data_IF_042056959157
#
_entry.id   IF_042056959157
#
_cell.length_a   1.000
_cell.length_b   1.000
_cell.length_c   1.000
_cell.angle_alpha   90.00
_cell.angle_beta   90.00
_cell.angle_gamma   90.00
#
_symmetry.space_group_name_H-M   'P 1'
#
loop_
_entity.id
_entity.type
_entity.pdbx_description
1 polymer ?
#
# COMPACT_ATOMS: atom_id res chain seq x y z
N UNK A 1 -9.40 -21.00 -93.79
CA UNK A 1 -9.46 -19.77 -93.57
C UNK A 1 -9.62 -20.14 -92.05
N UNK A 2 -8.70 -19.50 -91.04
CA UNK A 2 -8.92 -19.23 -89.68
C UNK A 2 -9.33 -20.58 -88.22
N UNK A 3 -8.37 -20.77 -87.98
CA UNK A 3 -8.16 -21.51 -86.91
C UNK A 3 -8.73 -20.59 -85.37
N UNK A 4 -9.18 -20.80 -84.62
CA UNK A 4 -9.46 -19.93 -82.99
C UNK A 4 -9.60 -20.69 -81.92
N UNK A 5 -8.16 -21.08 -81.23
CA UNK A 5 -8.25 -21.42 -79.89
C UNK A 5 -8.84 -20.49 -78.85
N UNK A 6 -9.45 -21.10 -78.28
CA UNK A 6 -9.67 -20.30 -76.90
C UNK A 6 -9.37 -21.10 -75.59
N UNK A 7 -8.71 -19.87 -74.58
CA UNK A 7 -8.17 -21.16 -73.61
C UNK A 7 -8.48 -21.04 -72.28
N UNK A 8 -8.02 -22.25 -71.37
CA UNK A 8 -8.08 -22.32 -70.19
C UNK A 8 -8.23 -21.17 -69.30
N UNK A 9 -8.48 -20.66 -68.33
CA UNK A 9 -7.87 -19.51 -67.78
C UNK A 9 -8.42 -20.45 -66.50
N UNK A 10 -7.02 -20.76 -66.00
CA UNK A 10 -6.93 -21.14 -64.23
C UNK A 10 -6.91 -19.36 -63.80
N UNK A 11 -7.92 -19.44 -62.92
CA UNK A 11 -7.52 -18.30 -62.02
C UNK A 11 -7.08 -18.58 -60.23
N UNK A 12 -5.38 -18.67 -60.86
CA UNK A 12 -4.87 -18.53 -59.50
C UNK A 12 -5.27 -17.37 -58.24
N UNK A 13 -5.71 -18.00 -57.70
CA UNK A 13 -5.96 -17.08 -56.49
C UNK A 13 -4.83 -16.84 -55.73
N UNK A 14 -3.78 -15.72 -55.43
CA UNK A 14 -2.48 -15.67 -54.76
C UNK A 14 -3.19 -15.21 -53.36
N UNK A 15 -3.37 -16.29 -52.50
CA UNK A 15 -3.76 -15.21 -51.32
C UNK A 15 -2.71 -14.98 -51.01
N UNK A 16 -1.93 -13.77 -50.39
CA UNK A 16 -1.39 -12.70 -49.84
C UNK A 16 -1.45 -12.79 -48.48
N UNK A 17 -1.24 -14.01 -47.55
CA UNK A 17 -0.92 -13.99 -45.94
C UNK A 17 0.13 -12.15 -46.17
N UNK A 18 -0.40 -11.64 -46.03
CA UNK A 18 0.44 -10.36 -45.02
C UNK A 18 -0.28 -10.43 -43.64
N UNK A 19 0.69 -11.71 -43.22
CA UNK A 19 1.18 -11.96 -41.34
C UNK A 19 1.30 -10.10 -40.91
N UNK A 20 0.21 -9.48 -40.87
CA UNK A 20 0.41 -8.33 -39.74
C UNK A 20 1.21 -9.13 -38.40
N UNK A 21 2.58 -8.94 -38.51
CA UNK A 21 2.66 -9.40 -37.08
C UNK A 21 2.27 -8.05 -35.83
N UNK A 22 1.07 -8.57 -35.88
CA UNK A 22 0.68 -7.73 -34.49
C UNK A 22 1.29 -8.70 -33.15
N UNK A 23 2.18 -8.35 -32.69
CA UNK A 23 2.82 -8.83 -31.73
C UNK A 23 1.96 -8.39 -30.37
N UNK A 24 1.40 -8.96 -30.46
CA UNK A 24 -0.14 -9.29 -29.01
C UNK A 24 1.37 -9.26 -27.88
N UNK A 25 1.76 -8.56 -27.36
CA UNK A 25 2.10 -8.61 -26.33
C UNK A 25 0.77 -8.79 -25.56
N UNK A 26 0.84 -10.41 -24.66
CA UNK A 26 0.62 -11.28 -24.26
C UNK A 26 0.90 -10.55 -22.63
N UNK A 27 -0.22 -9.34 -22.64
CA UNK A 27 -0.07 -8.80 -21.17
C UNK A 27 -0.43 -9.74 -20.34
N UNK A 28 0.41 -10.72 -19.96
CA UNK A 28 -0.03 -11.72 -18.74
C UNK A 28 -0.71 -11.11 -17.64
N UNK A 29 -1.75 -10.81 -17.06
CA UNK A 29 -2.38 -10.98 -15.91
C UNK A 29 -1.37 -12.09 -15.28
N UNK A 30 -0.61 -11.62 -14.22
CA UNK A 30 0.39 -12.76 -13.76
C UNK A 30 -0.34 -13.21 -12.36
N UNK A 31 -1.29 -14.11 -12.50
CA UNK A 31 -1.89 -14.68 -11.39
C UNK A 31 -1.32 -15.27 -9.94
N UNK A 32 -1.24 -14.85 -9.01
CA UNK A 32 -0.02 -15.23 -8.19
C UNK A 32 -0.75 -16.59 -7.88
N UNK A 33 1.10 -17.41 -7.78
CA UNK A 33 0.59 -18.65 -7.71
C UNK A 33 0.73 -19.40 -6.54
N UNK A 34 0.61 -20.58 -6.14
CA UNK A 34 1.00 -21.51 -4.71
C UNK A 34 1.80 -22.34 -5.59
N UNK A 35 3.06 -22.18 -3.91
CA UNK A 35 3.94 -23.68 -4.52
C UNK A 35 3.32 -24.95 -4.30
N UNK A 36 3.58 -26.12 -5.06
CA UNK A 36 3.05 -27.09 -5.13
C UNK A 36 3.63 -28.31 -4.01
N UNK A 37 4.85 -27.71 -3.37
CA UNK A 37 5.55 -28.43 -1.96
C UNK A 37 6.64 -27.62 -1.41
N UNK A 38 6.88 -27.95 -0.44
CA UNK A 38 8.45 -26.96 0.30
C UNK A 38 8.87 -26.99 -0.21
N UNK A 39 9.44 -28.40 -0.96
CA UNK A 39 10.83 -28.55 -1.72
C UNK A 39 10.94 -27.26 -2.96
N UNK A 40 9.95 -27.05 -3.58
CA UNK A 40 9.54 -25.94 -4.51
C UNK A 40 9.98 -24.75 -4.07
N UNK A 41 9.39 -24.39 -3.32
CA UNK A 41 9.76 -23.11 -2.47
C UNK A 41 11.36 -22.57 -2.24
N UNK A 42 11.64 -24.03 -1.31
CA UNK A 42 12.92 -24.37 -1.06
C UNK A 42 14.18 -23.79 -1.97
N UNK A 43 13.61 -24.27 -3.21
CA UNK A 43 14.45 -24.26 -4.55
C UNK A 43 14.24 -23.07 -5.19
N UNK A 44 13.23 -22.13 -5.01
CA UNK A 44 13.49 -20.95 -5.65
C UNK A 44 13.64 -20.05 -4.51
N UNK A 45 14.00 -20.06 -3.40
CA UNK A 45 14.30 -18.93 -2.86
C UNK A 45 16.07 -19.07 -3.10
N UNK A 46 16.74 -20.55 -3.01
CA UNK A 46 17.72 -21.04 -3.26
C UNK A 46 18.16 -20.30 -4.77
N UNK A 47 17.43 -20.59 -5.72
CA UNK A 47 18.21 -20.27 -7.45
C UNK A 47 18.47 -19.13 -7.31
N UNK A 48 17.20 -18.05 -6.67
CA UNK A 48 16.89 -16.68 -6.78
C UNK A 48 17.74 -15.38 -5.75
N UNK A 49 18.35 -16.35 -4.76
CA UNK A 49 19.19 -15.37 -4.02
C UNK A 49 20.70 -14.94 -4.31
N UNK A 50 20.91 -15.64 -5.51
CA UNK A 50 22.15 -15.15 -6.40
C UNK A 50 22.56 -13.67 -6.60
N UNK A 51 21.27 -12.84 -7.13
CA UNK A 51 21.30 -11.98 -7.25
C UNK A 51 21.32 -10.34 -5.96
N UNK A 52 21.11 -11.13 -5.48
CA UNK A 52 21.12 -10.08 -4.02
C UNK A 52 22.42 -9.50 -3.40
N UNK A 53 23.51 -10.45 -3.89
CA UNK A 53 24.95 -9.74 -3.49
C UNK A 53 25.24 -8.37 -4.09
N UNK A 54 24.75 -8.29 -5.75
CA UNK A 54 25.08 -6.67 -6.18
C UNK A 54 24.15 -5.55 -5.97
N UNK A 55 23.04 -5.84 -5.36
CA UNK A 55 21.89 -4.94 -5.24
C UNK A 55 22.11 -4.51 -4.31
N UNK A 56 22.55 -4.98 -2.82
CA UNK A 56 22.53 -4.45 -1.86
C UNK A 56 23.42 -2.59 -1.41
N UNK A 57 24.29 -2.56 -2.27
CA UNK A 57 25.18 -1.94 -1.79
C UNK A 57 24.88 -0.56 -2.95
N UNK A 58 23.09 -0.42 -3.61
CA UNK A 58 22.99 0.51 -4.46
C UNK A 58 21.56 1.35 -3.52
N UNK A 59 21.30 0.92 -2.41
CA UNK A 59 19.82 1.43 -2.08
C UNK A 59 19.72 2.02 -0.53
N UNK A 60 21.18 1.90 -0.02
CA UNK A 60 21.39 2.13 1.70
C UNK A 60 21.41 4.00 1.43
N UNK A 61 20.05 4.46 1.39
CA UNK A 61 19.78 5.72 1.15
C UNK A 61 18.91 6.44 1.24
N UNK A 62 17.88 6.22 2.04
CA UNK A 62 16.53 7.28 2.52
C UNK A 62 16.28 6.83 4.26
N UNK A 63 16.37 7.70 4.74
CA UNK A 63 16.16 7.95 6.46
C UNK A 63 14.82 8.67 6.62
N UNK A 64 13.56 8.45 7.70
CA UNK A 64 12.25 9.37 7.78
C UNK A 64 12.60 9.84 8.98
N UNK A 65 12.59 11.13 9.53
CA UNK A 65 12.48 11.52 10.35
C UNK A 65 11.05 12.30 10.98
N UNK A 66 10.80 12.18 12.02
CA UNK A 66 9.15 12.83 12.64
C UNK A 66 9.91 14.05 13.61
N UNK A 67 8.24 14.44 13.72
CA UNK A 67 8.71 15.64 14.68
C UNK A 67 6.94 16.13 15.42
N UNK A 68 6.79 16.46 16.08
CA UNK A 68 4.85 16.67 17.23
C UNK A 68 4.55 18.17 17.07
N UNK A 69 3.45 17.93 17.01
CA UNK A 69 2.36 18.57 17.75
C UNK A 69 2.57 20.13 17.83
N UNK A 70 0.73 20.70 18.07
CA UNK A 70 0.20 21.38 19.09
C UNK A 70 -0.75 22.53 18.65
N UNK A 71 -2.32 22.78 18.81
CA UNK A 71 -3.37 23.95 19.31
C UNK A 71 -4.06 24.40 18.40
N UNK A 72 -5.32 25.03 18.78
CA UNK A 72 -6.35 24.48 19.56
C UNK A 72 -8.05 25.59 18.68
N UNK A 73 -9.00 25.06 19.08
CA UNK A 73 -10.35 25.65 19.03
C UNK A 73 -11.26 25.47 17.59
N UNK A 74 -12.88 25.14 17.71
CA UNK A 74 -13.16 24.82 19.07
C UNK A 74 -14.78 23.86 18.26
N UNK A 75 -15.60 23.24 19.18
CA UNK A 75 -16.11 21.83 19.51
C UNK A 75 -17.00 21.35 18.85
N UNK A 76 -16.63 20.05 17.79
CA UNK A 76 -17.41 19.14 17.31
C UNK A 76 -16.08 17.61 17.50
N UNK A 77 -16.01 16.40 18.44
CA UNK A 77 -14.57 16.06 18.19
C UNK A 77 -14.03 15.47 16.98
N UNK A 78 -12.52 15.60 17.04
CA UNK A 78 -12.11 15.08 15.72
C UNK A 78 -11.83 13.29 15.51
N UNK A 79 -12.55 13.03 14.34
CA UNK A 79 -11.72 11.56 14.18
C UNK A 79 -10.08 12.33 13.19
N UNK A 80 -9.60 11.14 13.38
CA UNK A 80 -8.34 10.92 12.92
C UNK A 80 -8.57 11.77 11.31
N UNK A 81 -7.31 11.91 10.15
CA UNK A 81 -7.37 12.26 9.02
C UNK A 81 -7.16 11.08 8.46
N UNK A 82 -8.42 10.51 8.60
CA UNK A 82 -8.16 8.83 7.68
C UNK A 82 -8.56 8.91 6.17
N UNK A 83 -7.93 7.86 6.07
CA UNK A 83 -7.69 7.95 4.26
C UNK A 83 -9.01 7.71 3.51
N UNK A 84 -9.82 6.50 3.91
CA UNK A 84 -10.85 6.61 3.25
C UNK A 84 -11.75 6.65 4.61
N UNK A 85 -13.08 7.14 4.33
CA UNK A 85 -14.53 7.23 5.12
C UNK A 85 -14.80 5.67 5.29
N UNK A 86 -15.02 5.25 6.93
CA UNK A 86 -15.35 3.89 7.24
C UNK A 86 -14.08 3.24 7.37
N UNK A 87 -13.00 3.77 7.45
CA UNK A 87 -11.79 2.79 6.84
C UNK A 87 -10.60 3.31 8.49
N UNK A 88 -10.76 2.66 9.62
CA UNK A 88 -9.75 3.31 10.92
C UNK A 88 -8.82 2.90 10.82
N UNK A 89 -7.71 3.77 10.73
CA UNK A 89 -6.19 3.52 10.60
C UNK A 89 -5.53 3.19 12.21
N UNK A 90 -4.97 2.26 12.50
CA UNK A 90 -4.40 2.48 14.07
C UNK A 90 -3.22 3.36 14.12
N UNK A 91 -3.72 3.80 15.14
CA UNK A 91 -2.67 5.37 15.40
C UNK A 91 -2.06 4.90 16.80
N UNK A 92 -1.53 5.43 17.53
CA UNK A 92 -0.82 5.87 19.11
C UNK A 92 -2.02 6.85 19.63
N UNK A 93 -2.74 7.66 19.47
CA UNK A 93 -3.76 8.49 19.88
C UNK A 93 -5.09 7.83 19.36
N UNK A 94 -5.62 7.31 20.37
CA UNK A 94 -7.25 7.21 19.77
C UNK A 94 -8.19 7.77 21.07
N UNK A 95 -9.74 8.08 20.48
CA UNK A 95 -10.74 8.69 21.42
C UNK A 95 -12.03 8.27 20.98
N UNK A 96 -12.90 8.07 22.06
CA UNK A 96 -14.38 7.47 22.13
C UNK A 96 -15.48 8.74 22.36
N UNK A 97 -14.75 10.15 22.53
CA UNK A 97 -15.19 12.10 22.91
C UNK A 97 -15.43 12.01 24.51
N UNK A 98 -14.89 11.02 25.10
CA UNK A 98 -15.05 11.09 26.80
C UNK A 98 -13.48 10.67 27.27
N UNK A 99 -13.23 9.47 26.52
CA UNK A 99 -11.75 8.70 27.28
C UNK A 99 -10.58 9.29 26.02
N UNK A 100 -9.49 9.31 26.06
CA UNK A 100 -8.20 9.19 25.47
C UNK A 100 -7.82 8.01 25.90
N UNK A 101 -7.32 7.41 24.60
CA UNK A 101 -6.60 6.13 24.74
C UNK A 101 -5.11 6.59 24.04
N UNK A 102 -3.98 5.94 25.00
CA UNK A 102 -2.41 6.62 24.41
C UNK A 102 -1.87 5.46 24.86
N UNK A 103 -0.74 4.99 23.49
CA UNK A 103 0.28 4.50 23.64
C UNK A 103 1.42 5.02 23.69
N UNK A 104 1.78 4.83 25.21
CA UNK A 104 2.98 5.55 25.68
C UNK A 104 4.18 4.70 26.05
N UNK A 105 5.29 4.31 25.70
CA UNK A 105 6.47 3.45 25.43
C UNK A 105 5.60 1.91 25.40
N UNK A 106 5.57 1.77 27.04
CA UNK A 106 5.74 0.53 26.62
C UNK A 106 4.02 -0.31 27.74
N UNK A 107 3.53 1.23 27.57
CA UNK A 107 2.04 1.37 28.59
C UNK A 107 1.10 1.71 27.81
N UNK A 108 -0.45 1.42 28.02
CA UNK A 108 -1.67 1.73 27.50
C UNK A 108 -1.87 2.60 28.22
N UNK A 109 -2.29 4.18 28.13
CA UNK A 109 -2.81 4.90 29.09
C UNK A 109 -4.00 5.36 28.89
N UNK A 110 -5.52 4.63 29.37
CA UNK A 110 -7.05 5.35 29.26
C UNK A 110 -6.98 6.48 30.40
N UNK A 111 -7.04 8.12 29.84
CA UNK A 111 -7.25 8.82 30.28
C UNK A 111 -8.98 9.56 30.11
N UNK A 112 -9.59 9.73 31.45
CA UNK A 112 -10.73 11.30 31.44
C UNK A 112 -10.11 11.86 30.84
N UNK A 113 -10.79 13.11 29.84
CA UNK A 113 -10.64 13.86 28.84
C UNK A 113 -11.73 14.66 29.03
N UNK A 114 -12.91 14.22 29.07
CA UNK A 114 -14.15 15.00 28.81
C UNK A 114 -14.99 14.94 30.02
N UNK A 115 -15.79 15.95 30.82
CA UNK A 115 -15.29 17.34 31.24
C UNK A 115 -13.99 17.82 31.42
N UNK A 116 -13.26 18.43 30.79
CA UNK A 116 -11.79 18.98 31.13
C UNK A 116 -11.66 19.26 32.78
N UNK A 117 -12.36 19.22 33.64
CA UNK A 117 -12.55 19.49 34.75
C UNK A 117 -12.01 17.58 35.99
N UNK A 118 -13.19 17.02 35.33
CA UNK A 118 -12.29 15.32 35.62
C UNK A 118 -11.56 14.98 34.96
N UNK A 119 -10.36 15.28 33.98
CA UNK A 119 -9.81 15.02 33.22
C UNK A 119 -8.58 14.22 34.52
N UNK A 120 -8.67 13.05 33.93
CA UNK A 120 -7.74 11.85 34.95
C UNK A 120 -7.39 10.69 34.12
N UNK A 121 -5.74 10.47 34.72
CA UNK A 121 -5.74 8.75 34.31
C UNK A 121 -6.26 7.92 35.02
N UNK A 122 -7.12 7.32 34.33
CA UNK A 122 -8.39 6.26 34.51
C UNK A 122 -7.55 4.92 34.68
N UNK A 123 -6.90 4.21 33.74
CA UNK A 123 -6.23 3.06 33.96
C UNK A 123 -4.64 3.12 32.96
N UNK A 124 -3.68 1.79 33.65
CA UNK A 124 -2.53 2.08 32.76
C UNK A 124 -2.36 0.47 32.46
N UNK A 125 -2.32 0.17 31.28
CA UNK A 125 -2.15 -1.33 30.85
C UNK A 125 -0.66 -1.57 30.24
N UNK A 126 0.22 -2.65 31.12
CA UNK A 126 1.22 -2.87 30.76
C UNK A 126 1.47 -3.30 29.02
N UNK A 127 2.47 -3.40 28.27
CA UNK A 127 2.31 -3.82 27.09
C UNK A 127 3.64 -4.83 26.54
N UNK A 128 3.70 -5.29 26.35
CA UNK A 128 4.90 -6.36 26.17
C UNK A 128 5.94 -6.18 25.11
N UNK A 129 5.72 -4.55 24.37
CA UNK A 129 7.06 -4.69 23.57
C UNK A 129 6.66 -3.33 23.43
N UNK A 130 7.49 -2.67 22.08
CA UNK A 130 7.49 -1.54 21.48
C UNK A 130 6.42 -1.02 20.62
N UNK A 131 6.87 0.35 20.08
CA UNK A 131 5.96 1.06 19.16
C UNK A 131 4.32 0.41 18.93
N UNK A 132 3.61 0.55 20.03
CA UNK A 132 2.30 0.65 19.88
C UNK A 132 0.86 1.14 19.26
N UNK A 133 0.22 0.74 18.66
CA UNK A 133 -0.69 1.26 18.08
C UNK A 133 -2.12 0.59 18.60
N UNK A 134 -3.09 1.31 18.63
CA UNK A 134 -4.38 1.73 19.27
C UNK A 134 -5.90 1.41 17.71
N UNK A 135 -6.36 0.45 18.26
CA UNK A 135 -7.82 0.16 17.39
C UNK A 135 -9.14 0.96 18.77
N UNK A 136 -10.03 1.51 19.02
CA UNK A 136 -11.07 1.42 19.77
C UNK A 136 -12.50 1.03 18.23
N UNK A 137 -13.02 0.12 19.06
CA UNK A 137 -14.34 0.02 18.86
C UNK A 137 -15.14 -0.87 20.16
N UNK A 138 -16.24 0.83 19.97
CA UNK A 138 -17.11 0.31 20.98
C UNK A 138 -16.18 0.64 22.29
N UNK A 139 -16.93 -0.96 23.35
CA UNK A 139 -16.32 -1.64 24.19
C UNK A 139 -15.45 -2.47 24.57
N UNK A 140 -14.47 -2.19 23.01
CA UNK A 140 -13.44 -3.01 22.78
C UNK A 140 -12.19 -2.25 22.52
N UNK A 141 -10.82 -2.28 23.46
CA UNK A 141 -9.39 -2.01 22.47
C UNK A 141 -8.48 -2.64 22.35
N UNK A 142 -8.07 -3.32 20.70
CA UNK A 142 -6.63 -3.52 20.38
C UNK A 142 -5.35 -2.68 20.67
N UNK A 143 -4.69 -3.46 21.09
CA UNK A 143 -3.23 -3.16 21.37
C UNK A 143 -2.21 -3.51 20.34
N UNK A 144 -1.84 -3.15 19.13
CA UNK A 144 -0.69 -3.78 18.18
C UNK A 144 0.41 -3.12 18.43
N UNK A 145 1.74 -4.27 19.21
CA UNK A 145 3.19 -3.95 19.24
C UNK A 145 3.68 -4.71 18.64
N UNK A 146 4.47 -4.47 18.65
CA UNK A 146 6.22 -5.83 17.88
C UNK A 146 7.06 -5.84 19.32
N UNK A 147 7.75 -7.14 19.38
CA UNK A 147 8.33 -7.46 20.66
C UNK A 147 9.32 -8.69 19.49
N UNK A 148 10.63 -8.19 19.45
CA UNK A 148 11.88 -8.56 19.43
C UNK A 148 12.47 -9.65 20.29
N UNK A 149 11.76 -11.28 19.67
CA UNK A 149 12.43 -12.74 20.87
C UNK A 149 13.65 -13.03 19.97
N UNK A 150 14.93 -12.88 21.54
CA UNK A 150 15.87 -13.13 20.54
C UNK A 150 16.29 -14.37 19.89
N UNK A 151 15.24 -15.43 20.41
CA UNK A 151 15.27 -17.43 19.39
C UNK A 151 14.40 -17.15 18.79
N UNK A 152 13.55 -16.13 18.17
CA UNK A 152 12.40 -16.08 17.47
C UNK A 152 12.11 -15.18 16.16
N UNK A 153 12.78 -14.39 16.53
CA UNK A 153 12.87 -12.66 15.85
C UNK A 153 12.01 -12.17 16.19
N UNK A 154 11.54 -11.22 15.21
CA UNK A 154 10.75 -9.94 15.44
C UNK A 154 9.09 -11.00 14.77
N UNK A 155 8.23 -10.30 15.81
CA UNK A 155 7.16 -10.83 15.79
C UNK A 155 5.86 -9.74 16.51
N UNK A 156 4.73 -9.56 15.75
CA UNK A 156 3.48 -8.28 15.68
C UNK A 156 2.73 -9.45 16.73
N UNK A 157 2.37 -8.73 17.89
CA UNK A 157 1.38 -8.84 18.40
C UNK A 157 0.01 -7.69 19.05
N UNK A 158 -1.18 -8.37 18.77
CA UNK A 158 -2.32 -7.99 18.81
C UNK A 158 -3.59 -8.79 19.79
N UNK A 159 -3.03 -7.43 20.72
CA UNK A 159 -4.19 -7.82 22.13
C UNK A 159 -5.67 -7.43 22.66
N UNK A 160 -6.45 -7.46 22.07
CA UNK A 160 -7.97 -7.29 22.36
C UNK A 160 -8.08 -6.92 24.22
N UNK A 161 -9.21 -5.81 24.46
CA UNK A 161 -8.87 -5.61 25.80
C UNK A 161 -10.54 -5.24 25.78
N UNK A 162 -11.35 -6.23 26.86
CA UNK A 162 -12.70 -5.06 27.36
C UNK A 162 -12.55 -3.92 27.78
N UNK A 163 -12.94 -2.81 27.68
CA UNK A 163 -12.75 -1.57 28.05
C UNK A 163 -14.18 -0.67 28.51
N UNK A 164 -14.91 -1.59 28.74
CA UNK A 164 -16.29 -1.41 28.92
C UNK A 164 -16.44 -0.91 30.75
N UNK A 165 -15.55 -1.34 31.22
CA UNK A 165 -15.20 -0.65 32.92
C UNK A 165 -13.56 -0.01 32.48
N UNK A 166 -13.59 0.81 32.32
CA UNK A 166 -12.29 2.19 31.70
C UNK A 166 -11.26 1.43 33.21
N UNK A 167 -11.80 1.88 34.85
CA UNK A 167 -10.63 1.64 35.69
C UNK A 167 -10.46 -0.46 35.62
N UNK A 168 -10.68 -0.49 34.59
CA UNK A 168 -10.10 -2.68 35.05
C UNK A 168 -10.15 -3.10 33.73
N UNK A 169 -9.40 -3.02 32.66
CA UNK A 169 -9.13 -2.73 31.55
C UNK A 169 -9.12 -4.99 31.57
N UNK A 170 -10.21 -5.71 30.82
CA UNK A 170 -9.15 -7.16 30.71
C UNK A 170 -9.75 -7.53 29.33
N UNK A 171 -7.88 -8.24 29.39
CA UNK A 171 -7.70 -9.02 28.51
C UNK A 171 -8.76 -10.15 27.60
N UNK A 172 -8.98 -10.06 26.69
CA UNK A 172 -10.11 -11.23 25.87
C UNK A 172 -9.57 -12.04 25.14
N UNK A 173 -8.53 -11.51 24.58
CA UNK A 173 -7.67 -12.38 23.12
C UNK A 173 -6.33 -11.69 22.89
N UNK A 174 -5.46 -12.53 22.79
CA UNK A 174 -3.96 -12.76 22.30
C UNK A 174 -4.02 -12.81 21.13
N UNK A 175 -3.09 -12.28 19.79
CA UNK A 175 -3.18 -13.03 18.54
C UNK A 175 -1.66 -12.38 18.49
N UNK A 176 -0.60 -13.36 17.51
CA UNK A 176 0.50 -13.27 17.00
C UNK A 176 0.91 -13.65 15.57
N UNK A 177 1.65 -12.52 14.69
CA UNK A 177 1.67 -12.47 13.51
C UNK A 177 3.73 -12.60 13.58
N UNK A 178 4.31 -13.84 13.19
CA UNK A 178 5.97 -13.67 12.85
C UNK A 178 5.89 -12.72 11.55
N UNK A 179 7.03 -11.46 12.36
CA UNK A 179 7.66 -10.35 10.90
C UNK A 179 7.02 -9.14 12.04
N UNK A 180 7.64 -7.89 11.31
CA UNK A 180 7.60 -6.81 11.88
C UNK A 180 6.30 -6.16 11.24
N UNK A 181 5.19 -5.19 11.72
CA UNK A 181 4.66 -4.75 11.22
C UNK A 181 4.38 -3.69 10.42
N UNK A 182 3.29 -3.54 9.24
CA UNK A 182 3.43 -2.92 8.25
C UNK A 182 2.02 -1.63 8.82
N UNK A 183 1.20 -2.27 8.81
CA UNK A 183 0.04 -1.55 8.73
C UNK A 183 -0.99 -2.24 9.05
N UNK A 184 -2.06 -1.47 9.49
CA UNK A 184 -3.75 -2.27 9.95
C UNK A 184 -5.01 -1.20 9.84
N UNK A 185 -5.93 -1.74 9.55
CA UNK A 185 -7.19 -0.89 9.25
C UNK A 185 -8.46 -1.79 10.22
N UNK A 186 -9.36 -1.41 10.55
CA UNK A 186 -10.55 -1.41 11.20
C UNK A 186 -11.47 -1.18 10.39
N UNK A 187 -12.36 -1.92 9.96
CA UNK A 187 -13.46 -1.48 8.65
C UNK A 187 -14.85 -2.75 9.45
N UNK A 188 -15.86 -1.52 9.45
CA UNK A 188 -17.11 -2.45 11.07
C UNK A 188 -16.55 -3.00 12.29
N UNK A 189 -16.39 -3.70 12.29
CA UNK A 189 -15.94 -5.35 13.45
C UNK A 189 -14.95 -5.58 13.25
N UNK A 190 -14.10 -5.78 11.95
CA UNK A 190 -12.89 -6.37 11.64
C UNK A 190 -12.04 -5.90 11.56
N UNK A 191 -10.59 -6.14 11.96
CA UNK A 191 -9.38 -5.78 12.05
C UNK A 191 -8.64 -6.46 11.09
N UNK A 192 -8.08 -5.59 9.97
CA UNK A 192 -6.83 -6.61 8.92
C UNK A 192 -5.82 -6.14 9.41
N UNK A 193 -4.84 -6.84 9.95
CA UNK A 193 -3.24 -6.69 10.28
C UNK A 193 -2.15 -7.08 9.23
N UNK A 194 -1.17 -6.05 8.82
CA UNK A 194 -0.20 -6.95 7.93
C UNK A 194 1.22 -6.68 8.52
N UNK A 195 1.93 -8.00 8.34
CA UNK A 195 2.97 -8.05 8.87
C UNK A 195 4.04 -8.68 7.54
N UNK A 196 5.04 -7.86 8.30
CA UNK A 196 6.33 -8.88 6.83
C UNK A 196 7.35 -9.71 7.73
N UNK A 197 7.87 -10.92 6.98
CA UNK A 197 9.06 -11.79 7.60
C UNK A 197 9.77 -11.77 6.32
N UNK A 198 11.36 -11.61 6.76
CA UNK A 198 12.05 -12.05 5.54
C UNK A 198 12.05 -13.46 5.45
N UNK A 199 12.22 -13.52 3.98
CA UNK A 199 12.17 -15.23 3.64
C UNK A 199 13.64 -16.00 3.97
N UNK A 200 13.83 -16.10 4.60
CA UNK A 200 15.41 -16.97 5.02
C UNK A 200 15.41 -18.13 5.16
N UNK A 201 16.85 -19.15 4.51
CA UNK A 201 16.95 -19.90 4.49
C UNK A 201 18.10 -20.26 6.41
N UNK A 202 17.62 -21.16 7.11
CA UNK A 202 18.52 -21.28 8.13
C UNK A 202 18.72 -22.71 8.35
N UNK A 203 19.98 -23.00 8.50
CA UNK A 203 20.08 -24.31 8.56
C UNK A 203 19.32 -25.54 7.82
N UNK A 204 19.44 -24.79 6.46
CA UNK A 204 19.06 -25.90 5.12
C UNK A 204 17.13 -25.71 5.41
N UNK A 205 16.57 -24.95 5.99
CA UNK A 205 15.27 -24.97 6.10
C UNK A 205 15.14 -23.60 5.53
N UNK A 206 13.67 -23.86 5.13
CA UNK A 206 12.64 -22.38 5.26
C UNK A 206 11.94 -21.67 6.51
N UNK A 207 12.88 -20.64 7.01
CA UNK A 207 11.89 -19.78 7.92
C UNK A 207 10.68 -19.54 7.66
N UNK A 208 9.79 -20.33 7.56
CA UNK A 208 8.47 -20.24 7.38
C UNK A 208 7.62 -19.25 8.59
N UNK A 209 6.73 -18.22 7.79
CA UNK A 209 5.77 -17.71 8.85
C UNK A 209 4.99 -18.40 9.87
N UNK A 210 4.89 -17.71 10.80
CA UNK A 210 3.69 -18.18 11.79
C UNK A 210 2.95 -17.47 12.67
N UNK A 211 1.70 -18.39 12.97
CA UNK A 211 0.56 -17.23 13.22
C UNK A 211 0.30 -17.83 14.48
N UNK A 212 -0.09 -16.77 15.67
CA UNK A 212 -0.43 -17.35 16.42
C UNK A 212 -2.17 -17.31 16.94
N UNK A 213 -3.36 -18.04 17.15
CA UNK A 213 -4.85 -17.93 16.89
C UNK A 213 -5.58 -17.37 18.42
N UNK A 214 -4.24 -18.10 19.31
CA UNK A 214 -4.88 -18.13 20.83
C UNK A 214 -4.97 -19.35 21.11
N UNK A 215 -5.29 -20.54 20.20
CA UNK A 215 -5.71 -21.09 20.66
C UNK A 215 -4.43 -22.55 19.89
N UNK A 216 -3.61 -21.74 19.60
CA UNK A 216 -2.45 -22.80 19.29
C UNK A 216 -1.49 -22.06 18.12
N UNK A 217 -0.31 -22.34 18.13
CA UNK A 217 0.85 -21.74 17.00
C UNK A 217 0.44 -22.22 15.59
N UNK A 218 -0.23 -21.61 14.65
CA UNK A 218 0.11 -22.12 12.78
C UNK A 218 1.22 -21.93 12.47
N UNK A 219 1.92 -22.84 11.51
CA UNK A 219 3.12 -22.49 10.76
C UNK A 219 2.44 -22.54 9.59
N UNK A 220 2.77 -21.64 8.59
CA UNK A 220 1.77 -21.63 7.34
C UNK A 220 2.60 -22.11 6.35
N UNK A 221 1.73 -23.55 5.63
CA UNK A 221 2.77 -24.50 4.89
C UNK A 221 2.84 -24.12 3.23
N UNK A 222 4.06 -24.34 2.94
CA UNK A 222 4.57 -23.77 1.57
C UNK A 222 3.44 -23.65 0.45
N UNK A 223 2.67 -24.91 0.32
CA UNK A 223 1.84 -24.88 -0.51
C UNK A 223 0.32 -23.89 -0.30
N UNK A 224 -0.13 -23.20 1.05
CA UNK A 224 -0.82 -22.40 1.03
C UNK A 224 -0.06 -20.51 0.65
N UNK A 225 1.15 -20.63 0.70
CA UNK A 225 2.01 -19.21 0.55
C UNK A 225 1.68 -19.11 -1.12
N UNK A 226 1.56 -17.62 -1.51
CA UNK A 226 1.41 -17.01 -2.61
C UNK A 226 2.52 -16.59 -3.20
N UNK A 227 2.69 -16.64 -4.58
CA UNK A 227 4.62 -15.89 -5.27
C UNK A 227 4.07 -15.58 -6.23
N UNK A 228 4.94 -14.73 -7.02
CA UNK A 228 4.80 -14.22 -8.08
C UNK A 228 6.41 -14.96 -8.43
N UNK A 229 5.96 -15.33 -10.02
CA UNK A 229 7.36 -15.89 -10.65
C UNK A 229 8.48 -14.94 -11.09
N UNK A 230 8.86 -13.91 -10.33
CA UNK A 230 10.13 -12.88 -10.80
C UNK A 230 11.08 -13.18 -9.97
N UNK A 231 11.90 -12.78 -10.55
CA UNK A 231 13.92 -12.41 -9.64
C UNK A 231 13.28 -11.13 -8.99
N UNK A 232 13.33 -11.02 -7.39
CA UNK A 232 13.67 -10.11 -7.03
C UNK A 232 15.05 -9.64 -6.08
N UNK A 233 15.30 -8.73 -5.81
CA UNK A 233 16.27 -8.61 -5.00
C UNK A 233 16.72 -9.12 -3.89
N UNK A 234 15.07 -9.70 -3.20
CA UNK A 234 15.24 -10.42 -2.36
C UNK A 234 13.83 -10.77 -2.06
N UNK A 235 13.31 -11.78 -1.11
CA UNK A 235 11.87 -12.00 -0.72
C UNK A 235 11.57 -11.77 0.94
N UNK A 236 10.13 -11.21 0.86
CA UNK A 236 9.39 -11.40 2.37
C UNK A 236 8.41 -12.01 1.94
N UNK A 237 8.20 -13.01 3.33
CA UNK A 237 6.45 -13.08 3.17
C UNK A 237 5.91 -12.01 3.92
N UNK A 238 4.75 -11.62 3.34
CA UNK A 238 4.08 -10.46 3.54
C UNK A 238 2.60 -11.25 3.81
N UNK A 239 1.96 -11.14 5.18
CA UNK A 239 0.92 -11.58 6.25
C UNK A 239 0.13 -10.66 6.27
N UNK A 240 -1.61 -11.01 5.92
CA UNK A 240 -2.00 -10.08 5.84
C UNK A 240 -3.45 -11.50 6.89
N UNK A 241 -3.45 -10.87 7.92
CA UNK A 241 -4.14 -11.11 8.98
C UNK A 241 -5.61 -10.62 9.04
N UNK A 242 -6.60 -11.15 8.80
CA UNK A 242 -8.12 -10.96 9.92
C UNK A 242 -8.54 -11.11 10.41
N UNK A 243 -8.87 -10.65 11.91
CA UNK A 243 -10.10 -10.80 13.47
C UNK A 243 -11.22 -9.81 13.36
N UNK A 244 -12.14 -10.82 13.91
CA UNK A 244 -13.34 -9.68 14.53
C UNK A 244 -12.97 -9.06 15.69
N UNK A 245 -13.20 -8.01 16.09
CA UNK A 245 -13.07 -7.50 17.27
C UNK A 245 -14.16 -7.37 18.62
N UNK A 246 -14.85 -8.06 17.99
CA UNK A 246 -16.24 -8.31 19.06
C UNK A 246 -16.84 -9.47 18.99
N UNK A 247 -16.06 -10.44 18.58
CA UNK A 247 -16.42 -12.15 18.06
C UNK A 247 -15.12 -12.60 18.70
N UNK A 248 -14.72 -12.76 19.69
CA UNK A 248 -13.79 -13.93 20.63
C UNK A 248 -13.44 -15.13 20.43
N UNK A 249 -14.15 -16.06 20.05
CA UNK A 249 -14.23 -17.15 19.65
C UNK A 249 -13.93 -17.28 17.90
N UNK A 250 -14.50 -16.51 17.22
CA UNK A 250 -14.05 -16.29 15.87
C UNK A 250 -12.67 -16.47 15.50
N UNK A 251 -12.02 -17.58 14.84
CA UNK A 251 -10.62 -17.91 14.58
C UNK A 251 -10.57 -16.58 13.21
N UNK A 252 -9.42 -16.23 13.44
CA UNK A 252 -8.61 -15.29 12.39
C UNK A 252 -8.43 -16.14 10.97
N UNK A 253 -8.41 -15.32 10.28
CA UNK A 253 -8.27 -15.48 8.83
C UNK A 253 -6.99 -15.31 8.22
N UNK A 254 -6.21 -15.71 7.66
CA UNK A 254 -4.76 -15.15 6.78
C UNK A 254 -4.61 -15.46 5.46
N UNK A 255 -3.60 -14.81 5.11
CA UNK A 255 -3.39 -14.93 3.34
C UNK A 255 -1.65 -14.66 3.51
N UNK A 256 -0.84 -15.40 2.94
CA UNK A 256 0.61 -15.68 2.93
C UNK A 256 0.97 -14.86 1.35
N UNK A 257 1.52 -13.50 1.11
CA UNK A 257 2.28 -13.43 -0.71
C UNK A 257 3.64 -13.86 -0.13
N UNK A 258 4.50 -14.57 -0.40
CA UNK A 258 5.82 -14.75 -0.89
C UNK A 258 6.11 -13.29 -1.94
N UNK A 259 6.55 -12.37 -1.95
CA UNK A 259 6.83 -11.58 -2.50
C UNK A 259 8.33 -10.52 -2.58
N UNK A 260 8.82 -9.55 -3.44
CA UNK A 260 9.66 -8.60 -3.01
C UNK A 260 8.87 -8.02 -2.10
N UNK A 261 10.60 -6.45 -1.82
CA UNK A 261 10.15 -5.73 -0.41
C UNK A 261 8.77 -4.56 -0.52
N UNK A 262 7.54 -5.34 0.42
CA UNK A 262 6.34 -4.33 0.05
C UNK A 262 6.46 -3.05 1.09
N UNK A 263 6.41 -1.84 -0.64
CA UNK A 263 6.75 -0.28 -0.30
C UNK A 263 5.59 0.26 0.35
N UNK A 264 4.31 -0.04 0.22
CA UNK A 264 3.11 0.83 0.48
C UNK A 264 2.37 0.04 0.37
N UNK A 265 0.86 0.71 1.02
CA UNK A 265 -0.26 -0.04 1.40
C UNK A 265 -1.19 0.70 1.04
N UNK A 266 -2.72 0.34 0.77
CA UNK A 266 -3.81 1.33 0.42
C UNK A 266 -4.59 0.62 0.92
N UNK A 267 -6.05 1.01 1.56
CA UNK A 267 -7.05 -0.08 2.18
C UNK A 267 -8.66 0.76 1.55
N UNK A 268 -8.84 0.40 0.62
CA UNK A 268 -10.31 0.60 0.87
C UNK A 268 -11.41 -0.21 1.21
N UNK A 269 -12.84 0.34 1.62
CA UNK A 269 -14.04 -0.69 1.69
C UNK A 269 -13.52 -2.02 1.54
N UNK A 270 -13.56 -2.53 0.71
CA UNK A 270 -13.69 -3.61 -0.17
C UNK A 270 -12.36 -4.40 -0.70
N UNK A 271 -11.26 -3.67 -0.23
CA UNK A 271 -9.99 -4.21 -0.86
C UNK A 271 -8.63 -3.51 0.12
N UNK A 272 -7.77 -4.22 -0.30
CA UNK A 272 -5.93 -3.87 0.62
C UNK A 272 -4.98 -4.14 -0.63
N UNK A 273 -4.56 -2.93 -1.25
CA UNK A 273 -3.48 -3.11 -2.30
C UNK A 273 -1.97 -3.07 -1.36
N UNK A 274 -1.44 -3.98 -2.03
CA UNK A 274 0.17 -3.96 -1.42
C UNK A 274 0.75 -4.02 -2.80
N UNK A 275 1.39 -2.89 -2.38
CA UNK A 275 2.55 -2.19 -3.45
C UNK A 275 3.62 -3.05 -3.36
N UNK A 276 4.83 -3.10 -4.24
CA UNK A 276 6.03 -3.75 -4.43
C UNK A 276 6.33 -3.49 -5.08
N UNK A 277 7.46 -1.79 -4.71
CA UNK A 277 8.31 -1.23 -5.73
C UNK A 277 9.42 -2.07 -6.07
N UNK A 278 9.95 -2.00 -7.40
CA UNK A 278 10.95 -2.49 -8.08
C UNK A 278 11.85 -0.93 -8.97
N UNK A 279 12.58 -1.50 -9.34
CA UNK A 279 13.70 0.00 -9.85
C UNK A 279 13.05 0.82 -10.49
N UNK A 280 12.21 0.27 -11.66
CA UNK A 280 10.94 1.00 -12.79
C UNK A 280 9.72 0.86 -12.30
N UNK A 281 9.65 -0.30 -11.96
CA UNK A 281 7.77 -0.64 -11.76
C UNK A 281 7.12 -0.26 -10.93
N UNK A 282 6.32 -0.54 -10.31
CA UNK A 282 5.63 -1.18 -9.38
C UNK A 282 4.53 -2.19 -9.51
N UNK A 283 4.66 -3.54 -8.63
CA UNK A 283 3.58 -4.52 -8.96
C UNK A 283 2.56 -4.16 -7.12
N UNK A 284 1.31 -4.71 -8.02
CA UNK A 284 0.29 -4.15 -6.85
C UNK A 284 -0.27 -5.80 -6.78
N UNK A 285 -0.93 -5.93 -5.77
CA UNK A 285 -1.61 -6.91 -5.38
C UNK A 285 -3.22 -6.48 -4.91
N UNK A 286 -4.00 -6.54 -5.52
CA UNK A 286 -5.18 -6.62 -4.74
C UNK A 286 -5.89 -7.76 -4.12
N UNK A 287 -5.79 -7.90 -3.09
CA UNK A 287 -6.70 -8.73 -1.83
C UNK A 287 -8.15 -8.07 -1.31
N UNK A 288 -9.40 -8.25 -2.05
CA UNK A 288 -10.27 -8.48 -1.53
C UNK A 288 -10.76 -8.80 -0.26
N UNK A 289 -11.41 -7.67 -0.03
CA UNK A 289 -11.77 -8.62 1.77
C UNK A 289 -13.38 -8.23 2.22
N UNK A 290 -13.85 -8.75 2.72
CA UNK A 290 -15.60 -8.19 2.67
C UNK A 290 -15.65 -9.16 4.71
N UNK A 291 -16.09 -8.43 5.59
CA UNK A 291 -16.61 -8.96 6.59
C UNK A 291 -15.32 -10.22 7.60
N UNK A 292 -14.28 -9.92 7.38
CA UNK A 292 -13.25 -10.65 8.34
C UNK A 292 -12.67 -11.91 6.62
N UNK A 293 -13.57 -12.45 5.79
CA UNK A 293 -12.92 -13.11 4.43
C UNK A 293 -12.14 -11.92 3.83
N UNK A 294 -10.74 -13.32 3.35
CA UNK A 294 -10.15 -12.60 2.46
C UNK A 294 -9.52 -13.44 1.37
N UNK A 295 -9.14 -12.80 -0.04
CA UNK A 295 -9.17 -13.47 -1.10
C UNK A 295 -8.20 -12.57 -1.63
N UNK A 296 -7.12 -13.20 -2.44
CA UNK A 296 -6.45 -12.91 -3.60
C UNK A 296 -7.31 -12.20 -4.97
N UNK A 297 -7.18 -11.09 -5.01
CA UNK A 297 -8.08 -11.14 -5.96
C UNK A 297 -8.10 -10.66 -7.64
N UNK A 298 -6.59 -10.13 -7.79
CA UNK A 298 -5.63 -9.47 -9.28
C UNK A 298 -4.61 -9.31 -8.43
N UNK A 299 -3.84 -8.87 -9.72
CA UNK A 299 -2.37 -8.53 -9.47
C UNK A 299 -1.81 -7.76 -10.90
N UNK A 300 -1.21 -6.53 -10.58
CA UNK A 300 -1.03 -6.10 -11.95
C UNK A 300 0.23 -5.49 -11.67
N UNK A 301 0.88 -4.78 -12.84
CA UNK A 301 2.28 -4.10 -12.88
C UNK A 301 2.20 -2.82 -13.44
N UNK A 302 2.74 -1.65 -12.82
CA UNK A 302 2.84 -0.40 -13.70
C UNK A 302 3.99 0.43 -13.66
N UNK A 303 4.13 0.95 -14.51
CA UNK A 303 5.63 2.04 -14.22
C UNK A 303 5.83 3.03 -13.41
N UNK A 304 6.91 2.88 -12.89
CA UNK A 304 7.60 4.05 -11.97
C UNK A 304 7.20 3.60 -10.50
N UNK A 305 7.41 4.30 -9.56
CA UNK A 305 7.49 4.34 -8.10
C UNK A 305 6.57 5.09 -7.45
N UNK A 306 5.75 4.38 -6.27
CA UNK A 306 4.79 5.43 -5.24
C UNK A 306 5.08 5.86 -4.62
N UNK A 307 4.73 7.26 -4.30
CA UNK A 307 5.07 7.76 -3.01
C UNK A 307 4.80 7.28 -1.55
N UNK A 308 3.70 7.22 -1.75
CA UNK A 308 2.78 6.70 -0.23
C UNK A 308 1.85 6.64 -0.52
N UNK A 309 0.97 6.33 0.41
CA UNK A 309 -0.97 5.83 0.85
C UNK A 309 -1.49 6.57 -0.37
N UNK A 310 -1.35 7.79 0.04
CA UNK A 310 -2.37 8.89 -0.16
C UNK A 310 -1.84 9.67 -2.04
N UNK A 311 -0.62 8.83 -2.79
CA UNK A 311 -0.60 8.55 -3.89
C UNK A 311 -1.46 7.19 -4.72
N UNK A 312 -2.43 6.57 -4.30
CA UNK A 312 -3.14 5.70 -4.44
C UNK A 312 -4.64 5.74 -3.73
N UNK A 313 -5.60 5.59 -4.57
CA UNK A 313 -7.33 5.40 -3.98
C UNK A 313 -7.95 4.07 -5.27
N UNK A 314 -9.40 3.97 -4.70
CA UNK A 314 -10.49 3.02 -5.30
C UNK A 314 -11.67 3.95 -5.59
N UNK A 315 -11.84 4.14 -6.78
CA UNK A 315 -13.26 4.94 -6.75
C UNK A 315 -13.90 4.97 -8.13
N UNK A 316 -15.31 4.28 -7.94
CA UNK A 316 -16.13 4.04 -8.95
C UNK A 316 -15.87 2.70 -9.86
N UNK A 317 -15.37 1.66 -8.86
CA UNK A 317 -14.81 0.32 -9.63
C UNK A 317 -13.53 0.42 -10.63
N UNK A 318 -12.73 1.34 -9.96
CA UNK A 318 -11.17 1.32 -10.53
C UNK A 318 -9.92 1.63 -9.38
N UNK A 319 -8.88 1.84 -9.56
CA UNK A 319 -8.10 1.42 -8.92
C UNK A 319 -7.15 2.72 -9.61
N UNK A 320 -6.59 3.77 -9.04
CA UNK A 320 -6.03 5.30 -9.55
C UNK A 320 -4.72 5.04 -8.74
N UNK A 321 -3.63 5.14 -9.30
CA UNK A 321 -2.49 5.09 -8.82
C UNK A 321 -1.88 6.23 -9.48
N UNK A 322 -0.60 7.00 -8.60
CA UNK A 322 0.60 8.23 -9.13
C UNK A 322 1.72 7.66 -8.94
N UNK A 323 2.77 7.54 -9.69
CA UNK A 323 3.75 6.99 -10.18
C UNK A 323 4.91 8.47 -10.46
N UNK A 324 5.87 7.95 -9.58
CA UNK A 324 7.64 8.62 -10.60
C UNK A 324 8.44 7.72 -11.39
N UNK A 325 8.55 7.86 -12.16
CA UNK A 325 9.04 6.70 -13.35
C UNK A 325 10.76 7.67 -13.86
N UNK A 326 11.78 6.98 -14.18
CA UNK A 326 12.88 7.35 -14.97
C UNK A 326 12.46 6.89 -16.53
N UNK A 327 12.77 8.05 -17.00
CA UNK A 327 12.63 8.22 -18.32
C UNK A 327 14.34 8.01 -18.70
N UNK A 328 14.81 7.25 -20.05
CA UNK A 328 15.79 7.21 -20.82
C UNK A 328 15.27 8.06 -22.13
N UNK A 329 16.67 9.18 -22.14
CA UNK A 329 16.69 9.86 -22.83
C UNK A 329 17.45 9.51 -24.07
N UNK A 330 17.24 8.58 -25.04
CA UNK A 330 18.26 8.11 -26.22
C UNK A 330 18.89 8.93 -26.64
N UNK A 331 18.28 10.24 -26.87
CA UNK A 331 18.93 11.23 -28.26
C UNK A 331 19.54 12.51 -27.28
N UNK A 332 19.93 12.77 -26.29
CA UNK A 332 20.28 13.36 -25.35
C UNK A 332 21.41 13.10 -24.88
N UNK A 333 22.64 13.76 -25.41
CA UNK A 333 24.20 13.38 -25.07
C UNK A 333 24.32 14.76 -24.05
N UNK A 334 25.03 14.71 -22.80
CA UNK A 334 25.36 13.59 -21.99
C UNK A 334 24.05 12.97 -21.67
N UNK A 335 23.83 11.17 -21.75
CA UNK A 335 22.93 10.49 -21.43
C UNK A 335 22.29 11.00 -19.68
N UNK A 336 20.87 12.15 -19.84
CA UNK A 336 20.01 12.18 -18.75
C UNK A 336 19.54 11.68 -18.43
N UNK A 337 18.84 10.74 -17.14
CA UNK A 337 18.34 10.43 -16.78
C UNK A 337 16.80 11.22 -16.33
N UNK A 338 15.98 11.24 -16.97
CA UNK A 338 14.58 11.99 -16.46
C UNK A 338 14.01 11.59 -15.53
N UNK A 339 12.84 12.28 -15.03
CA UNK A 339 12.15 11.78 -14.29
C UNK A 339 10.87 12.44 -14.96
N UNK A 340 9.92 11.55 -14.69
CA UNK A 340 8.21 12.41 -14.49
C UNK A 340 7.59 11.49 -14.03
N UNK A 341 6.45 12.51 -13.67
CA UNK A 341 5.32 11.54 -13.04
C UNK A 341 4.24 11.26 -14.29
N UNK A 342 3.54 10.29 -13.57
CA UNK A 342 2.19 9.58 -14.23
C UNK A 342 1.12 9.42 -13.20
N UNK A 343 0.06 9.44 -13.49
CA UNK A 343 -1.47 8.86 -13.15
C UNK A 343 -1.69 7.53 -13.38
N UNK A 344 -1.87 6.60 -13.05
CA UNK A 344 -2.65 5.00 -14.24
C UNK A 344 -4.10 5.16 -13.35
N UNK A 345 -5.05 4.58 -14.06
CA UNK A 345 -6.28 4.13 -13.51
C UNK A 345 -6.46 2.81 -14.23
N UNK A 346 -6.56 1.77 -13.42
CA UNK A 346 -7.01 0.28 -13.37
C UNK A 346 -8.28 -0.31 -13.12
N UNK A 347 -8.20 -1.28 -13.90
CA UNK A 347 -9.78 -1.90 -13.49
C UNK A 347 -9.81 -2.68 -12.65
N UNK A 348 -10.40 -3.43 -11.62
CA UNK A 348 -10.92 -4.24 -10.68
C UNK A 348 -9.65 -5.65 -10.81
N UNK A 349 -9.56 -5.65 -11.83
CA UNK A 349 -8.60 -6.91 -12.37
C UNK A 349 -6.85 -6.18 -12.37
N UNK A 350 -6.85 -5.18 -12.32
CA UNK A 350 -5.38 -4.23 -12.20
C UNK A 350 -4.92 -4.49 -13.78
N UNK A 351 -6.13 -4.17 -14.66
CA UNK A 351 -5.45 -4.43 -15.50
C UNK A 351 -5.44 -2.46 -16.43
N UNK A 352 -4.46 -2.00 -16.39
CA UNK A 352 -4.31 -0.38 -16.99
C UNK A 352 -5.48 -0.03 -18.25
N UNK A 353 -6.24 0.80 -17.56
CA UNK A 353 -7.75 1.19 -18.65
C UNK A 353 -7.24 2.63 -19.08
N UNK A 354 -6.72 3.37 -18.26
CA UNK A 354 -6.13 5.20 -18.50
C UNK A 354 -4.68 5.33 -18.16
N UNK A 355 -3.75 6.12 -18.69
CA UNK A 355 -3.00 6.53 -18.60
C UNK A 355 -2.28 7.74 -18.92
N UNK A 356 -1.93 8.79 -18.10
CA UNK A 356 -1.47 10.50 -18.06
C UNK A 356 -0.18 10.79 -17.28
N UNK A 357 0.72 10.01 -18.47
CA UNK A 357 2.21 10.05 -18.25
C UNK A 357 3.22 11.36 -18.58
N UNK A 358 3.98 12.00 -18.12
CA UNK A 358 5.15 13.10 -18.35
C UNK A 358 4.78 14.30 -17.73
N UNK A 359 4.21 14.21 -16.37
CA UNK A 359 3.60 15.77 -16.08
C UNK A 359 5.21 15.52 -15.08
N UNK A 360 5.38 16.98 -15.36
CA UNK A 360 6.99 18.00 -14.62
C UNK A 360 8.12 17.27 -14.71
N UNK A 361 8.19 16.87 -16.47
CA UNK A 361 9.48 16.50 -16.32
C UNK A 361 10.94 16.60 -15.68
N UNK A 362 11.47 15.73 -14.68
CA UNK A 362 12.59 16.39 -14.06
C UNK A 362 12.55 16.48 -12.82
N UNK A 363 10.89 16.19 -12.55
CA UNK A 363 10.54 16.26 -10.75
C UNK A 363 9.75 15.32 -10.17
N UNK A 364 9.81 14.66 -9.24
CA UNK A 364 8.81 13.94 -8.44
C UNK A 364 7.96 14.31 -7.82
N UNK A 365 7.04 13.31 -7.83
CA UNK A 365 5.67 13.80 -6.78
C UNK A 365 5.69 13.55 -5.38
N UNK A 366 5.28 15.11 -4.85
CA UNK A 366 5.82 15.06 -3.52
C UNK A 366 4.50 14.81 -2.42
N UNK A 367 2.86 15.19 -3.16
CA UNK A 367 1.69 14.99 -2.47
C UNK A 367 0.84 14.91 -3.68
N UNK A 368 -0.25 13.89 -3.22
CA UNK A 368 -1.64 13.29 -3.83
C UNK A 368 -2.11 13.54 -3.26
N UNK A 369 -3.67 13.72 -4.24
CA UNK A 369 -4.65 13.59 -3.23
C UNK A 369 -5.63 13.46 -4.16
N UNK A 370 -6.46 11.78 -4.54
CA UNK A 370 -7.66 11.85 -5.05
C UNK A 370 -8.82 12.21 -4.01
N UNK A 371 -9.48 12.98 -5.02
CA UNK A 371 -11.33 13.27 -4.63
C UNK A 371 -12.16 13.27 -5.71
N UNK A 372 -13.22 12.49 -5.74
CA UNK A 372 -14.50 11.74 -6.62
C UNK A 372 -13.69 11.44 -7.88
N UNK A 373 -13.84 12.36 -9.19
CA UNK A 373 -13.25 12.48 -10.44
C UNK A 373 -12.48 13.17 -10.76
N UNK A 374 -11.15 13.93 -9.39
CA UNK A 374 -10.30 14.35 -9.71
C UNK A 374 -8.96 13.69 -8.80
N UNK A 375 -7.69 14.24 -9.49
CA UNK A 375 -6.54 14.04 -8.78
C UNK A 375 -5.77 15.46 -8.83
N UNK A 376 -5.23 15.95 -7.63
CA UNK A 376 -4.53 16.56 -7.16
C UNK A 376 -3.18 16.00 -7.22
N UNK A 377 -2.27 16.63 -8.09
CA UNK A 377 -0.51 16.36 -7.82
C UNK A 377 -0.01 17.50 -7.80
N UNK A 378 1.17 17.37 -6.85
CA UNK A 378 2.15 18.56 -6.25
C UNK A 378 3.66 18.01 -6.72
N UNK A 379 4.43 18.15 -7.32
CA UNK A 379 5.57 17.91 -7.52
C UNK A 379 6.69 18.83 -6.70
N UNK A 380 7.65 18.43 -6.49
CA UNK A 380 8.84 19.04 -6.42
C UNK A 380 10.02 19.71 -6.90
N UNK A 381 10.02 21.00 -6.92
CA UNK A 381 11.28 22.01 -7.74
C UNK A 381 10.92 23.43 -7.52
N UNK A 382 11.28 23.77 -6.49
CA UNK A 382 11.72 25.49 -6.10
C UNK A 382 10.02 26.21 -6.18
N UNK A 383 9.47 26.04 -7.58
CA UNK A 383 8.30 26.72 -7.87
C UNK A 383 7.55 25.91 -8.68
N UNK A 384 6.13 25.14 -7.80
CA UNK A 384 5.97 23.90 -8.22
C UNK A 384 4.35 23.83 -8.56
N UNK A 385 4.52 22.73 -9.70
CA UNK A 385 2.75 22.85 -10.48
C UNK A 385 2.25 22.19 -9.46
N UNK A 386 1.21 22.92 -9.18
CA UNK A 386 0.07 22.13 -8.51
C UNK A 386 -0.96 21.71 -9.24
N UNK A 387 -1.07 20.59 -9.95
CA UNK A 387 -1.81 19.79 -10.92
C UNK A 387 -3.22 19.55 -10.82
N UNK A 388 -4.35 20.04 -11.10
CA UNK A 388 -5.38 19.56 -11.14
C UNK A 388 -5.72 18.67 -12.60
N UNK A 389 -6.32 17.60 -12.05
CA UNK A 389 -6.44 16.18 -13.33
C UNK A 389 -7.38 15.92 -13.35
N UNK A 390 -7.76 15.48 -14.45
CA UNK A 390 -9.29 15.24 -14.01
C UNK A 390 -9.63 13.80 -14.42
N UNK A 391 -10.60 12.96 -13.83
CA UNK A 391 -10.42 11.44 -13.92
C UNK A 391 -12.07 10.81 -13.84
N UNK A 392 -12.59 11.51 -14.43
CA UNK A 392 -14.05 11.51 -14.80
C UNK A 392 -14.19 10.15 -15.87
N UNK A 393 -13.61 10.58 -16.84
CA UNK A 393 -13.46 9.08 -17.72
C UNK A 393 -12.42 8.28 -17.88
N UNK A 394 -12.27 7.03 -16.92
CA UNK A 394 -11.03 6.31 -16.56
C UNK A 394 -10.17 5.91 -17.59
N UNK A 395 -10.57 6.04 -18.95
CA UNK A 395 -9.82 5.59 -20.29
C UNK A 395 -8.95 6.73 -20.96
N UNK A 396 -9.56 8.18 -20.39
CA UNK A 396 -9.08 9.29 -21.19
C UNK A 396 -8.57 10.25 -19.78
N UNK A 397 -7.92 9.86 -18.98
CA UNK A 397 -6.88 10.75 -18.00
C UNK A 397 -6.88 12.17 -18.38
N UNK A 398 -7.01 13.85 -18.25
CA UNK A 398 -6.36 14.63 -18.33
C UNK A 398 -6.05 16.06 -17.31
N UNK A 399 -5.18 16.44 -17.43
CA UNK A 399 -4.94 18.18 -16.91
C UNK A 399 -5.78 18.94 -17.59
N UNK A 400 -6.59 19.30 -16.21
CA UNK A 400 -7.60 20.43 -16.18
C UNK A 400 -7.05 21.96 -16.15
N UNK A 401 -6.04 21.91 -15.24
CA UNK A 401 -5.04 23.36 -15.32
C UNK A 401 -4.16 23.02 -13.99
N UNK A 402 -3.07 24.10 -14.15
CA UNK A 402 -1.65 23.76 -13.42
C UNK A 402 -1.74 25.26 -12.48
N UNK A 403 -1.50 25.47 -11.49
CA UNK A 403 -1.16 26.30 -10.63
C UNK A 403 0.23 26.76 -10.75
N UNK A 404 1.03 27.43 -10.68
CA UNK A 404 2.75 27.54 -10.26
C UNK A 404 2.47 28.34 -9.37
N UNK A 405 2.67 27.61 -8.11
CA UNK A 405 2.82 28.67 -6.80
C UNK A 405 4.48 29.17 -6.18
N UNK A 406 4.57 29.95 -5.36
CA UNK A 406 5.79 29.95 -4.81
C UNK A 406 6.26 28.94 -3.73
N UNK A 407 7.02 28.34 -3.29
CA UNK A 407 6.72 27.36 -2.10
C UNK A 407 6.16 25.95 -2.68
N UNK A 408 5.92 25.22 -1.99
CA UNK A 408 5.39 23.75 -1.96
C UNK A 408 4.09 23.75 -0.51
N UNK A 409 3.35 22.93 -1.13
CA UNK A 409 2.34 22.10 0.13
C UNK A 409 2.58 21.00 0.25
N UNK A 410 2.36 20.75 1.74
CA UNK A 410 3.19 19.44 2.53
C UNK A 410 1.70 18.44 2.24
N UNK A 411 0.73 19.61 2.42
CA UNK A 411 -0.39 18.95 3.69
C UNK A 411 -1.50 19.65 2.30
N UNK A 412 -2.63 18.82 1.90
CA UNK A 412 -3.84 18.73 1.28
C UNK A 412 -5.22 18.59 1.80
N UNK A 413 -5.65 19.42 2.55
CA UNK A 413 -7.28 18.93 2.77
C UNK A 413 -7.99 19.41 1.88
N UNK A 414 -9.18 18.71 1.98
CA UNK A 414 -10.71 19.09 1.17
C UNK A 414 -11.72 19.98 2.11
N UNK A 415 -12.03 20.73 1.77
CA UNK A 415 -12.99 21.42 2.42
C UNK A 415 -14.51 21.24 2.21
N UNK A 416 -14.42 21.51 0.57
CA UNK A 416 -15.89 20.98 -0.33
C UNK A 416 -15.43 20.71 -1.42
N UNK A 417 -16.62 20.20 -1.84
CA UNK A 417 -16.14 19.88 -3.79
C UNK A 417 -15.27 20.22 -4.44
N UNK A 418 -15.49 21.68 -4.06
CA UNK A 418 -14.89 22.49 -5.11
C UNK A 418 -13.56 23.65 -4.56
N UNK A 419 -13.30 22.94 -3.31
CA UNK A 419 -11.91 24.02 -2.68
C UNK A 419 -11.57 22.83 -1.94
N UNK A 420 -9.82 23.30 -2.19
CA UNK A 420 -9.00 22.34 -1.60
C UNK A 420 -7.78 23.65 -0.54
N UNK A 421 -7.34 23.08 0.76
CA UNK A 421 -6.83 23.96 1.66
C UNK A 421 -5.25 23.53 1.59
N UNK A 422 -4.31 24.21 0.56
CA UNK A 422 -3.28 24.13 1.14
C UNK A 422 -2.16 24.51 2.25
N UNK A 423 -1.55 23.51 2.99
CA UNK A 423 -0.39 24.19 3.94
C UNK A 423 0.83 23.56 3.47
N UNK A 424 1.99 24.35 3.63
CA UNK A 424 2.98 24.37 2.71
C UNK A 424 3.99 25.44 3.29
N UNK A 425 5.19 24.96 2.87
CA UNK A 425 5.94 25.95 3.02
C UNK A 425 6.49 27.05 2.14
N UNK A 426 6.60 27.93 2.15
CA UNK A 426 7.09 29.61 0.99
C UNK A 426 8.56 29.11 0.99
N UNK A 427 8.99 29.50 -0.36
CA UNK A 427 10.48 29.06 -0.78
C UNK A 427 10.54 30.48 -1.48
N UNK A 428 12.09 31.54 -0.79
CA UNK A 428 12.47 32.24 -1.59
C UNK A 428 13.16 32.13 -2.98
N UNK A 429 12.17 32.77 -3.71
CA UNK A 429 12.10 32.30 -5.42
C UNK A 429 13.50 32.82 -5.59
N UNK A 430 14.23 31.96 -6.27
CA UNK A 430 15.93 32.40 -7.01
C UNK A 430 15.94 34.04 -7.41
N UNK A 431 16.11 34.77 -7.41
CA UNK A 431 16.27 36.19 -7.95
C UNK A 431 17.41 35.34 -9.16
N UNK A 432 16.59 36.20 -10.55
CA UNK A 432 17.02 35.90 -12.22
C UNK A 432 18.15 36.45 -11.92
N UNK A 433 19.45 35.75 -11.68
CA UNK A 433 20.96 35.86 -12.23
C UNK A 433 20.89 36.18 -13.66
N UNK A 434 20.62 37.43 -14.30
CA UNK A 434 21.19 37.91 -15.46
C UNK A 434 22.05 37.61 -16.32
#
# INVERSE_FOLDING_TARGET
MKNWKIPILVLLITVSLISVLSVNVEHSAMDLRKFRSYQELKDFLNSRTYAFRLGWYLSSGSMLKSVEDMSESAVEYSSTNVQVEGVDEADTVKTDGEYLYLAAGQEVIIAKAYPAEEAAIIARIPVGGVSSQLFISQDRLAVLYENNDQDNGIKTFVKVYDVSIKESPFLIRELSVDGSYVSSRLIGDYAYVTATKGAWIVNDQVSLPRIDSGDGNEEVVATEIYYEDTSDCGYTFTTVLAFNMQQDEQKPEHKVILSGWTSTLYVSKQSIYLTCSRISTTIVHRIQIENGEICIAANGEIPGTVLNQFSMDEYNGHFRIATTSRITSPNEEPFRLGLQNNIYVLDMNLTVVGRLEGLAKGETVHSVRFMDSLCYLVTFRKVDPFFVIDLSDPNTPKVLGELKVTGYSDYMHMYDENHVIGVGKETLGAERSM
#
